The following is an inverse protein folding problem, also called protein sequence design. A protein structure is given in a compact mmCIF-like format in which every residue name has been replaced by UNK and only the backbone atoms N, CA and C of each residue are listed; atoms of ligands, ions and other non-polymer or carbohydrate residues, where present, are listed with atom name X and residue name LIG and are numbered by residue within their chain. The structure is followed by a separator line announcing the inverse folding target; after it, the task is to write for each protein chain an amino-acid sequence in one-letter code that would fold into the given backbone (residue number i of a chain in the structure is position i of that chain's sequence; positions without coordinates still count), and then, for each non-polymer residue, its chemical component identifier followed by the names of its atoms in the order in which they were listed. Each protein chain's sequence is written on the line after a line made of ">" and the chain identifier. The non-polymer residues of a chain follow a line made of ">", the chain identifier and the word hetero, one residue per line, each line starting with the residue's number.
data_IF_391575556336
#
_entry.id   IF_391575556336
#
_cell.length_a   1.000
_cell.length_b   1.000
_cell.length_c   1.000
_cell.angle_alpha   90.00
_cell.angle_beta   90.00
_cell.angle_gamma   90.00
#
_symmetry.space_group_name_H-M   'P 1'
#
loop_
_entity.id
_entity.type
_entity.pdbx_description
1 polymer ?
#
# COMPACT_ATOMS: atom_id res chain seq x y z
N UNK A 1 46.10 -14.57 45.36
CA UNK A 1 44.49 -14.47 45.23
C UNK A 1 44.66 -14.05 43.52
N UNK A 2 43.84 -15.27 42.48
CA UNK A 2 44.00 -14.27 41.49
C UNK A 2 42.83 -13.52 41.02
N UNK A 3 43.27 -12.75 40.14
CA UNK A 3 42.30 -11.41 39.61
C UNK A 3 41.27 -11.71 39.55
N UNK A 4 39.76 -11.45 40.31
CA UNK A 4 38.51 -11.83 40.27
C UNK A 4 37.77 -10.25 40.18
N UNK A 5 38.26 -9.58 39.91
CA UNK A 5 38.16 -8.02 39.18
C UNK A 5 38.05 -8.55 37.52
N UNK A 6 39.34 -8.58 37.30
CA UNK A 6 38.78 -8.59 35.31
C UNK A 6 37.77 -9.38 34.79
N UNK A 7 37.27 -10.53 35.59
CA UNK A 7 36.25 -11.93 35.12
C UNK A 7 35.22 -10.88 35.27
N UNK A 8 34.76 -10.27 36.22
CA UNK A 8 33.82 -9.63 36.39
C UNK A 8 33.58 -8.33 35.55
N UNK A 9 34.76 -7.61 35.10
CA UNK A 9 34.48 -6.67 34.24
C UNK A 9 33.93 -7.26 32.67
N UNK A 10 34.74 -8.19 32.45
CA UNK A 10 34.27 -8.78 31.28
C UNK A 10 32.86 -9.16 31.20
N UNK A 11 32.10 -10.14 32.26
CA UNK A 11 30.65 -10.39 32.47
C UNK A 11 30.07 -9.32 32.51
N UNK A 12 30.59 -7.84 33.28
CA UNK A 12 29.75 -6.90 32.91
C UNK A 12 29.38 -6.70 31.68
N UNK A 13 30.07 -6.43 30.94
CA UNK A 13 30.67 -5.62 29.53
C UNK A 13 29.87 -6.52 28.56
N UNK A 14 29.70 -7.79 28.70
CA UNK A 14 28.63 -9.23 27.65
C UNK A 14 27.28 -8.82 27.81
N UNK A 15 27.16 -8.63 29.17
CA UNK A 15 25.87 -8.21 29.88
C UNK A 15 25.33 -7.46 29.26
N UNK A 16 25.71 -5.88 29.17
CA UNK A 16 25.80 -4.42 28.15
C UNK A 16 25.43 -4.98 27.21
N UNK A 17 25.84 -5.93 26.40
CA UNK A 17 25.92 -6.12 24.90
C UNK A 17 24.46 -7.14 24.70
N UNK A 18 24.35 -7.56 25.41
CA UNK A 18 22.90 -8.45 25.29
C UNK A 18 22.05 -7.89 25.43
N UNK A 19 21.95 -6.56 26.68
CA UNK A 19 21.21 -6.37 26.41
C UNK A 19 20.88 -4.73 25.48
N UNK A 20 21.36 -4.29 25.25
CA UNK A 20 21.65 -3.63 24.04
C UNK A 20 20.61 -4.16 22.36
N UNK A 21 21.86 -5.38 22.39
CA UNK A 21 21.09 -6.73 21.06
C UNK A 21 19.71 -6.37 21.23
N UNK A 22 19.16 -7.33 22.81
CA UNK A 22 17.86 -7.38 22.99
C UNK A 22 16.73 -5.56 22.76
N UNK A 23 17.06 -4.93 23.10
CA UNK A 23 16.41 -3.40 23.17
C UNK A 23 16.25 -3.09 21.20
N UNK A 24 17.89 -3.60 20.78
CA UNK A 24 17.45 -3.10 19.39
C UNK A 24 16.44 -4.17 18.32
N UNK A 25 16.35 -5.48 19.03
CA UNK A 25 15.87 -6.64 18.29
C UNK A 25 14.16 -6.23 18.72
N UNK A 26 13.99 -5.93 19.39
CA UNK A 26 12.35 -4.94 20.19
C UNK A 26 11.74 -3.99 19.18
N UNK A 27 12.74 -3.16 18.62
CA UNK A 27 12.59 -1.90 18.44
C UNK A 27 12.36 -2.28 16.38
N UNK A 28 13.02 -3.27 16.52
CA UNK A 28 13.14 -3.78 15.08
C UNK A 28 11.55 -4.63 14.94
N UNK A 29 11.47 -5.38 16.08
CA UNK A 29 9.75 -6.00 15.79
C UNK A 29 9.04 -5.30 15.38
N UNK A 30 8.78 -4.74 16.65
CA UNK A 30 7.51 -3.19 16.16
C UNK A 30 7.81 -2.39 15.08
N UNK A 31 8.52 -2.36 14.64
CA UNK A 31 9.02 -1.67 13.62
C UNK A 31 8.07 -2.47 12.26
N UNK A 32 8.33 -3.87 12.12
CA UNK A 32 7.89 -4.34 11.37
C UNK A 32 6.64 -4.75 11.10
N UNK A 33 5.94 -4.72 12.62
CA UNK A 33 4.42 -5.07 13.21
C UNK A 33 3.42 -3.76 12.46
N UNK A 34 4.15 -2.84 12.57
CA UNK A 34 3.70 -1.50 12.27
C UNK A 34 3.30 -0.87 10.67
N UNK A 35 4.31 -1.29 9.63
CA UNK A 35 4.57 -1.75 8.20
C UNK A 35 3.68 -2.85 7.99
N UNK A 36 3.30 -3.94 8.57
CA UNK A 36 2.21 -4.81 8.08
C UNK A 36 1.04 -4.73 8.60
N UNK A 37 0.66 -3.91 9.18
CA UNK A 37 -0.80 -3.26 10.08
C UNK A 37 -1.06 -2.41 8.89
N UNK A 38 -0.28 -1.10 8.58
CA UNK A 38 -0.57 -0.38 7.47
C UNK A 38 -0.40 -0.65 5.78
N UNK A 39 0.23 -1.99 5.50
CA UNK A 39 0.16 -2.46 4.41
C UNK A 39 -1.18 -3.16 4.30
N UNK A 40 -1.92 -3.87 5.52
CA UNK A 40 -2.85 -4.48 5.17
C UNK A 40 -4.17 -3.54 5.00
N UNK A 41 -3.84 -2.36 5.67
CA UNK A 41 -5.33 -1.43 6.20
C UNK A 41 -5.00 -0.71 4.83
N UNK A 42 -4.11 0.02 3.97
CA UNK A 42 -3.57 0.28 2.42
C UNK A 42 -4.26 -0.60 1.31
N UNK A 43 -4.06 -2.02 1.61
CA UNK A 43 -4.85 -3.07 0.64
C UNK A 43 -5.99 -2.97 0.95
N UNK A 44 -6.49 -2.72 1.75
CA UNK A 44 -8.36 -3.02 2.62
C UNK A 44 -8.75 -1.98 1.31
N UNK A 45 -8.23 -0.77 2.43
CA UNK A 45 -8.65 0.40 1.60
C UNK A 45 -8.64 0.25 -0.28
N UNK A 46 -7.85 -0.09 -0.73
CA UNK A 46 -7.91 -0.17 -2.18
C UNK A 46 -9.19 -1.37 -2.70
N UNK A 47 -8.88 -2.25 -2.17
CA UNK A 47 -10.15 -3.28 -2.22
C UNK A 47 -11.79 -2.78 -1.96
N UNK A 48 -12.05 -1.89 -0.85
CA UNK A 48 -13.63 -1.46 -1.08
C UNK A 48 -13.33 -0.14 -1.81
N UNK A 49 -12.18 0.70 -2.49
CA UNK A 49 -12.33 1.45 -3.81
C UNK A 49 -12.70 0.43 -4.91
N UNK A 50 -12.63 -0.62 -5.27
CA UNK A 50 -12.49 -1.28 -6.32
C UNK A 50 -13.98 -1.61 -6.06
N UNK A 51 -14.16 -2.51 -5.17
CA UNK A 51 -15.96 -3.15 -5.03
C UNK A 51 -16.57 -1.81 -5.28
N UNK A 52 -16.95 0.02 -3.91
CA UNK A 52 -17.20 0.60 -4.89
C UNK A 52 -17.47 1.39 -6.07
N UNK A 53 -16.16 1.21 -7.15
CA UNK A 53 -15.98 1.33 -8.06
C UNK A 53 -16.56 0.87 -9.15
N UNK A 54 -16.75 -0.45 -9.36
CA UNK A 54 -17.43 -1.44 -9.58
C UNK A 54 -19.15 -1.30 -9.67
N UNK A 55 -19.49 -0.98 -8.49
CA UNK A 55 -21.06 -0.65 -8.23
C UNK A 55 -21.30 0.75 -9.69
N UNK A 56 -20.58 1.88 -9.34
CA UNK A 56 -20.57 3.04 -10.17
C UNK A 56 -20.41 2.77 -11.35
N UNK A 57 -19.66 1.54 -11.78
CA UNK A 57 -19.59 1.91 -13.04
C UNK A 57 -21.03 0.52 -13.67
N UNK A 58 -21.38 0.09 -12.94
CA UNK A 58 -22.77 -0.50 -13.68
C UNK A 58 -23.66 0.70 -13.62
N UNK A 59 -24.01 1.21 -12.56
CA UNK A 59 -25.01 2.62 -12.36
C UNK A 59 -24.61 3.25 -13.83
N UNK A 60 -23.63 3.56 -14.21
CA UNK A 60 -22.89 4.59 -15.56
C UNK A 60 -23.34 3.83 -16.87
N UNK A 61 -23.47 2.54 -16.55
CA UNK A 61 -24.13 1.53 -18.20
C UNK A 61 -25.48 1.57 -17.91
N UNK A 62 -26.09 1.16 -16.61
CA UNK A 62 -27.17 1.54 -16.40
C UNK A 62 -28.45 2.49 -16.13
N UNK A 63 -27.76 3.52 -16.05
CA UNK A 63 -28.36 4.28 -15.60
C UNK A 63 -28.31 5.84 -16.25
N UNK A 64 -26.88 6.30 -16.91
CA UNK A 64 -26.01 7.20 -17.70
C UNK A 64 -25.54 7.99 -16.67
N UNK A 65 -25.25 7.64 -15.26
CA UNK A 65 -25.22 8.12 -14.49
C UNK A 65 -23.47 8.95 -13.93
N UNK A 66 -22.88 9.64 -13.77
CA UNK A 66 -21.37 9.87 -13.96
C UNK A 66 -20.24 9.00 -12.99
N UNK A 67 -19.36 9.23 -13.60
CA UNK A 67 -18.46 8.60 -12.65
C UNK A 67 -17.60 9.50 -11.99
N UNK A 68 -17.50 8.57 -10.57
CA UNK A 68 -16.90 9.51 -9.77
C UNK A 68 -15.91 9.78 -9.98
N UNK A 69 -14.67 11.10 -9.31
CA UNK A 69 -13.68 11.84 -9.22
C UNK A 69 -13.07 12.40 -10.78
N UNK A 70 -11.93 12.43 -10.24
CA UNK A 70 -11.59 13.64 -11.60
C UNK A 70 -10.85 12.74 -12.43
N UNK A 71 -11.87 12.99 -14.07
CA UNK A 71 -10.52 12.22 -14.93
C UNK A 71 -9.41 12.42 -15.07
N UNK A 72 -8.48 11.67 -15.48
CA UNK A 72 -7.11 11.87 -15.61
C UNK A 72 -7.25 12.36 -17.16
N UNK A 73 -6.69 13.37 -17.71
CA UNK A 73 -6.37 14.16 -18.86
C UNK A 73 -4.70 14.63 -18.68
N UNK A 74 -4.25 13.90 -19.18
CA UNK A 74 -2.15 13.71 -18.90
C UNK A 74 -1.45 15.06 -19.03
N UNK A 75 -2.54 15.88 -20.04
CA UNK A 75 -1.21 16.91 -20.10
C UNK A 75 -2.40 18.22 -19.22
N UNK A 76 -3.06 17.97 -18.28
CA UNK A 76 -3.76 18.69 -17.57
C UNK A 76 -2.88 18.40 -15.69
N UNK A 77 -2.46 17.45 -16.03
CA UNK A 77 -2.15 16.81 -14.51
C UNK A 77 -0.60 17.49 -14.09
N UNK A 78 -0.18 17.22 -13.33
CA UNK A 78 1.07 17.76 -12.36
C UNK A 78 1.77 16.77 -12.49
N UNK A 79 3.27 17.48 -12.42
CA UNK A 79 4.45 16.29 -12.98
C UNK A 79 4.44 14.66 -12.50
N UNK A 80 4.02 15.10 -10.65
CA UNK A 80 4.38 13.97 -9.72
C UNK A 80 3.19 12.95 -10.52
N UNK A 81 1.87 13.20 -11.08
CA UNK A 81 0.86 12.27 -11.22
C UNK A 81 1.71 11.46 -12.88
N UNK A 82 2.18 12.79 -13.40
CA UNK A 82 2.68 12.05 -14.92
C UNK A 82 3.79 11.14 -14.91
N UNK A 83 4.99 11.14 -13.80
CA UNK A 83 5.78 10.25 -13.53
C UNK A 83 5.82 9.10 -12.99
N UNK A 84 4.32 9.00 -12.22
CA UNK A 84 4.15 8.11 -11.21
C UNK A 84 3.21 6.99 -12.25
N UNK A 85 2.69 7.69 -13.35
CA UNK A 85 2.08 6.77 -14.14
C UNK A 85 2.67 5.85 -15.67
N UNK A 86 4.08 7.09 -15.74
CA UNK A 86 5.01 6.27 -16.73
C UNK A 86 5.70 5.12 -15.98
N UNK A 87 6.30 5.34 -14.59
CA UNK A 87 6.88 4.30 -13.97
C UNK A 87 6.02 3.57 -13.49
N UNK A 88 5.14 3.07 -13.55
CA UNK A 88 3.84 2.28 -13.58
C UNK A 88 3.71 1.19 -14.93
N UNK A 89 4.20 1.84 -15.79
CA UNK A 89 3.92 1.36 -17.20
C UNK A 89 2.80 1.49 -17.60
N UNK A 90 1.76 2.47 -17.29
CA UNK A 90 0.61 3.24 -17.82
C UNK A 90 0.67 4.30 -18.68
N UNK A 91 -0.10 4.34 -19.82
CA UNK A 91 -0.54 4.96 -20.95
C UNK A 91 -1.98 5.36 -21.19
N UNK A 92 -1.72 7.12 -20.93
CA UNK A 92 -3.35 7.36 -20.74
C UNK A 92 -3.97 7.76 -22.13
N UNK A 93 -4.43 6.76 -22.62
CA UNK A 93 -5.40 7.07 -23.79
C UNK A 93 -6.58 8.61 -23.63
N UNK A 94 -6.97 8.59 -24.69
CA UNK A 94 -8.29 9.79 -25.13
C UNK A 94 -9.22 9.09 -23.95
N UNK A 95 -9.76 8.06 -24.50
CA UNK A 95 -11.11 7.13 -23.84
C UNK A 95 -10.67 6.53 -22.34
N UNK A 96 -9.52 6.55 -22.01
CA UNK A 96 -8.94 5.58 -20.78
C UNK A 96 -9.92 6.43 -19.85
N UNK A 97 -10.46 5.40 -18.66
CA UNK A 97 -11.22 5.56 -17.91
C UNK A 97 -10.12 5.77 -16.29
N UNK A 98 -9.39 6.52 -16.56
CA UNK A 98 -8.84 6.50 -14.79
C UNK A 98 -9.44 8.07 -14.54
N UNK A 99 -9.29 7.67 -13.14
CA UNK A 99 -9.75 8.82 -12.28
C UNK A 99 -8.84 9.38 -10.94
N UNK A 100 -8.59 10.20 -10.89
CA UNK A 100 -7.96 10.67 -9.40
C UNK A 100 -9.09 10.47 -8.54
N UNK A 101 -9.74 10.23 -7.27
CA UNK A 101 -10.53 10.03 -6.16
C UNK A 101 -9.72 11.34 -5.12
N UNK A 102 -10.45 12.20 -4.73
CA UNK A 102 -10.38 12.95 -4.11
C UNK A 102 -11.30 12.54 -2.65
N UNK A 103 -11.02 13.10 -1.22
CA UNK A 103 -11.88 12.31 -0.13
C UNK A 103 -13.00 12.86 -0.11
N UNK A 104 -14.03 13.87 -0.90
CA UNK A 104 -15.03 13.81 -1.64
C UNK A 104 -15.69 12.91 -1.95
N UNK A 105 -14.84 12.34 -3.04
CA UNK A 105 -15.17 11.66 -3.98
C UNK A 105 -15.22 10.11 -3.23
N UNK A 106 -14.41 9.78 -1.85
CA UNK A 106 -14.12 9.18 -1.30
C UNK A 106 -15.78 8.82 0.00
N UNK A 107 -15.95 10.06 0.40
CA UNK A 107 -16.84 9.86 1.02
C UNK A 107 -18.33 10.25 0.39
N UNK A 108 -18.45 10.33 -0.98
CA UNK A 108 -19.92 9.86 -1.86
C UNK A 108 -19.98 8.46 -2.48
N UNK A 109 -18.75 7.93 -2.26
CA UNK A 109 -18.85 6.57 -2.42
C UNK A 109 -18.83 5.49 -0.91
N UNK A 110 -19.15 6.15 0.33
CA UNK A 110 -19.69 5.95 1.48
C UNK A 110 -17.92 5.15 2.06
N UNK A 111 -17.42 5.98 1.53
CA UNK A 111 -15.49 5.53 2.51
C UNK A 111 -15.00 6.18 2.95
N UNK A 112 -15.61 6.81 4.19
CA UNK A 112 -15.48 8.27 4.77
C UNK A 112 -14.01 8.02 5.66
N UNK A 113 -14.08 6.92 6.14
CA UNK A 113 -12.86 6.10 6.79
C UNK A 113 -11.45 6.48 6.46
N UNK A 114 -11.56 6.27 4.52
CA UNK A 114 -10.37 6.39 4.03
C UNK A 114 -9.67 7.69 3.94
N UNK A 115 -8.46 7.77 4.71
CA UNK A 115 -7.96 9.08 4.41
C UNK A 115 -6.95 8.76 3.37
N UNK A 116 -6.49 9.86 2.64
CA UNK A 116 -5.54 10.43 1.71
C UNK A 116 -4.25 11.06 2.48
N UNK A 117 -3.28 10.50 2.14
CA UNK A 117 -1.81 11.03 2.97
C UNK A 117 -1.79 12.27 2.15
N UNK A 118 -0.60 13.30 2.41
CA UNK A 118 -0.77 14.97 1.89
C UNK A 118 0.01 14.31 0.48
N UNK A 119 -0.09 14.85 -0.98
CA UNK A 119 0.43 14.72 -1.51
C UNK A 119 -0.26 13.34 -2.79
N UNK A 120 -0.13 12.55 -1.54
CA UNK A 120 -0.78 10.98 -2.41
C UNK A 120 -2.29 10.53 -2.89
N UNK A 121 -2.68 10.20 -3.85
CA UNK A 121 -3.58 10.01 -4.67
C UNK A 121 -3.90 8.19 -4.45
N UNK A 122 -5.53 7.95 -4.50
CA UNK A 122 -5.67 6.99 -5.12
C UNK A 122 -6.20 7.16 -6.53
N UNK A 123 -5.64 6.03 -7.13
CA UNK A 123 -6.67 6.34 -8.75
C UNK A 123 -7.27 5.26 -9.28
N UNK A 124 -8.03 5.21 -9.71
CA UNK A 124 -8.90 4.17 -10.00
C UNK A 124 -9.11 3.53 -11.63
N UNK A 125 -9.10 2.77 -12.64
CA UNK A 125 -9.77 2.85 -13.99
C UNK A 125 -10.87 1.85 -13.76
N UNK A 126 -12.10 2.54 -14.54
CA UNK A 126 -13.31 2.08 -14.29
C UNK A 126 -13.40 1.36 -16.04
N UNK A 127 -12.22 1.16 -16.81
CA UNK A 127 -12.64 -0.04 -17.53
C UNK A 127 -12.42 -1.63 -17.00
N UNK A 128 -11.05 -1.42 -16.48
CA UNK A 128 -10.63 -2.56 -15.93
C UNK A 128 -10.75 -3.12 -14.03
N UNK A 129 -11.18 -1.89 -13.55
CA UNK A 129 -11.51 -1.84 -12.28
C UNK A 129 -9.85 -2.06 -11.39
N UNK A 130 -9.04 -1.68 -11.95
CA UNK A 130 -7.32 -1.42 -11.34
C UNK A 130 -8.00 -0.10 -10.16
N UNK A 131 -6.99 -0.83 -9.00
CA UNK A 131 -6.57 0.65 -8.59
C UNK A 131 -5.32 0.81 -7.86
N UNK A 132 -4.63 1.95 -8.02
CA UNK A 132 -3.53 2.28 -7.71
C UNK A 132 -3.74 3.11 -6.57
N UNK A 133 -2.57 3.03 -5.65
CA UNK A 133 -2.07 4.37 -4.50
C UNK A 133 -0.79 4.31 -4.62
N UNK A 134 -0.25 5.97 -4.66
CA UNK A 134 0.75 6.25 -5.13
C UNK A 134 1.67 6.41 -4.54
N UNK A 135 1.28 6.20 -2.65
CA UNK A 135 2.12 6.01 -1.90
C UNK A 135 2.71 4.41 -1.92
N UNK A 136 2.28 3.50 -2.93
CA UNK A 136 2.80 2.46 -2.79
C UNK A 136 1.96 1.52 -1.36
N UNK A 137 2.33 0.24 -1.48
CA UNK A 137 2.19 -0.77 -0.55
C UNK A 137 3.59 -1.98 -0.27
N UNK A 138 3.72 -1.38 0.96
CA UNK A 138 4.93 -2.38 1.28
C UNK A 138 5.38 -3.63 2.07
N UNK A 139 5.23 -4.73 1.14
CA UNK A 139 5.57 -6.38 1.62
C UNK A 139 6.58 -6.65 1.44
N UNK A 140 7.29 -6.47 2.77
CA UNK A 140 8.98 -7.38 3.09
C UNK A 140 9.39 -6.10 2.51
N UNK A 141 10.47 -6.52 1.50
CA UNK A 141 11.44 -5.07 1.29
C UNK A 141 10.74 -4.84 -0.29
N UNK A 142 9.38 -5.53 -1.04
CA UNK A 142 9.13 -4.60 -1.75
C UNK A 142 8.24 -3.34 -1.80
N UNK A 143 7.66 -2.68 -3.22
CA UNK A 143 6.89 -1.77 -2.50
C UNK A 143 5.92 -1.97 -4.13
N UNK A 144 4.54 -2.13 -4.15
CA UNK A 144 3.75 -2.20 -4.96
C UNK A 144 2.66 -0.98 -5.06
N UNK A 145 1.97 -0.91 -6.29
CA UNK A 145 1.04 0.47 -6.57
C UNK A 145 -0.13 0.01 -6.95
N UNK A 146 -0.27 -1.32 -7.35
CA UNK A 146 -1.69 -1.51 -7.66
C UNK A 146 -1.63 -2.89 -7.21
N UNK A 147 -3.28 -2.65 -7.27
CA UNK A 147 -3.73 -3.99 -6.48
C UNK A 147 -3.59 -5.41 -6.71
N UNK A 148 -3.83 -4.99 -7.97
CA UNK A 148 -3.63 -6.65 -9.19
C UNK A 148 -2.27 -6.78 -8.42
N UNK A 149 -0.90 -6.04 -8.55
CA UNK A 149 0.30 -6.41 -8.18
C UNK A 149 0.11 -7.29 -7.05
N UNK A 150 -0.34 -6.46 -5.95
CA UNK A 150 -0.54 -7.31 -4.64
C UNK A 150 -1.33 -8.37 -4.19
N UNK A 151 -2.52 -8.22 -5.31
CA UNK A 151 -3.36 -10.09 -4.98
C UNK A 151 -2.25 -11.08 -5.56
N UNK A 152 -1.10 -11.05 -6.55
CA UNK A 152 -0.67 -12.06 -7.19
C UNK A 152 0.12 -12.69 -6.21
N UNK A 153 0.48 -11.64 -4.63
CA UNK A 153 1.16 -12.10 -4.29
C UNK A 153 0.79 -13.04 -3.21
N UNK A 154 -0.62 -12.99 -2.87
CA UNK A 154 -1.23 -13.59 -1.43
C UNK A 154 -1.16 -15.18 -1.84
N UNK A 155 -1.71 -15.12 -3.82
CA UNK A 155 -1.86 -16.78 -4.07
C UNK A 155 -0.59 -17.29 -4.22
N UNK A 156 0.83 -16.75 -4.65
CA UNK A 156 1.89 -17.74 -4.71
C UNK A 156 1.75 -17.80 -3.05
N UNK A 157 1.92 -17.15 -2.18
CA UNK A 157 1.98 -17.92 -0.89
C UNK A 157 1.58 -19.02 -0.17
N UNK A 158 0.00 -19.56 -0.80
CA UNK A 158 -1.08 -20.42 -0.61
C UNK A 158 -0.26 -22.16 -1.63
N UNK A 159 0.28 -21.80 -2.81
CA UNK A 159 1.48 -22.45 -3.10
C UNK A 159 2.21 -23.34 -2.77
N UNK A 160 3.51 -22.47 -1.94
CA UNK A 160 4.17 -22.75 -1.42
C UNK A 160 3.97 -24.13 -0.04
N UNK A 161 2.82 -23.80 0.57
CA UNK A 161 2.36 -24.72 1.79
C UNK A 161 1.29 -26.06 1.31
N UNK A 162 0.89 -26.30 -0.23
CA UNK A 162 0.55 -27.32 -0.60
C UNK A 162 1.45 -28.35 -0.48
N UNK A 163 2.49 -27.67 -1.27
CA UNK A 163 3.93 -28.71 -1.68
C UNK A 163 4.56 -29.53 -0.34
N UNK A 164 4.25 -28.66 0.91
CA UNK A 164 5.17 -29.12 1.96
C UNK A 164 4.10 -30.22 2.71
N UNK A 165 3.01 -30.59 2.12
CA UNK A 165 2.60 -32.02 2.79
C UNK A 165 2.32 -33.31 1.94
#
# INVERSE_FOLDING_TARGET
>A
MKDEKGLTYIATIILVIIIIAFAIGVILYIQQQYRNEESETIKTNMLAIQGKAKMVAEEEKALKKELIGTKILIEQQDQKVKDFLKSQNIEIEENSKYYILKKEDLTTMGLSNINIEPNEYYIVNYDNMEVLYTKGIKVGDNEYYKLSDFNNLSDEKEIVKEDEK
#
